data_IF_316278256714
#
_entry.id   IF_316278256714
#
_cell.length_a   1.000
_cell.length_b   1.000
_cell.length_c   1.000
_cell.angle_alpha   90.00
_cell.angle_beta   90.00
_cell.angle_gamma   90.00
#
_symmetry.space_group_name_H-M   'P 1'
#
loop_
_entity.id
_entity.type
_entity.pdbx_description
1 polymer ?
#
# COMPACT_ATOMS: atom_id res chain seq x y z
N UNK A 1 -22.48 -3.19 7.02
CA UNK A 1 -22.14 -4.82 6.70
C UNK A 1 -20.86 -4.69 6.12
N UNK A 2 -19.67 -4.82 6.39
CA UNK A 2 -18.45 -5.21 5.32
C UNK A 2 -17.85 -4.49 5.39
N UNK A 3 -17.16 -3.87 6.13
CA UNK A 3 -16.40 -1.88 5.68
C UNK A 3 -14.93 -3.16 5.05
N UNK A 4 -14.36 -2.49 4.22
CA UNK A 4 -13.49 -3.72 3.67
C UNK A 4 -12.21 -2.52 3.63
N UNK A 5 -11.14 -2.61 4.69
CA UNK A 5 -10.03 -2.02 5.50
C UNK A 5 -8.80 -2.31 4.43
N UNK A 6 -8.73 -1.19 3.78
CA UNK A 6 -7.32 -1.44 2.66
C UNK A 6 -6.26 -0.61 3.58
N UNK A 7 -4.61 -0.79 3.76
CA UNK A 7 -3.92 -0.02 3.99
C UNK A 7 -2.84 0.49 2.85
N UNK A 8 -2.38 1.52 2.62
CA UNK A 8 -1.23 1.72 2.02
C UNK A 8 -0.42 2.82 2.78
N UNK A 9 0.92 3.17 2.10
CA UNK A 9 1.82 3.47 3.06
C UNK A 9 2.40 5.03 2.14
N UNK A 10 2.80 6.12 3.12
CA UNK A 10 3.57 6.82 2.41
C UNK A 10 4.58 7.16 3.59
N UNK A 11 6.00 7.62 3.44
CA UNK A 11 7.62 7.72 4.09
C UNK A 11 7.88 9.09 4.60
N UNK A 12 8.30 9.26 5.52
CA UNK A 12 8.61 10.39 6.11
C UNK A 12 9.17 10.73 7.27
N UNK A 13 8.99 10.98 8.56
CA UNK A 13 8.94 10.42 9.64
C UNK A 13 8.41 10.76 11.26
N UNK A 14 7.67 10.04 11.87
CA UNK A 14 6.88 10.72 13.00
C UNK A 14 6.61 9.59 13.97
N UNK A 15 7.03 9.28 15.02
CA UNK A 15 6.61 8.19 16.22
C UNK A 15 5.30 8.54 16.58
N UNK A 16 4.29 8.02 16.75
CA UNK A 16 3.37 7.32 17.59
C UNK A 16 2.21 6.70 17.49
N UNK A 17 1.87 5.27 16.62
CA UNK A 17 1.08 4.34 16.22
C UNK A 17 1.38 3.05 17.27
N UNK A 18 1.68 2.79 17.89
CA UNK A 18 1.45 1.58 19.19
C UNK A 18 0.22 1.34 19.12
N UNK A 19 -0.93 1.02 18.18
CA UNK A 19 -2.62 0.73 18.24
C UNK A 19 -3.53 0.17 17.03
N UNK A 20 -2.56 -0.21 16.45
CA UNK A 20 -3.39 -1.20 15.12
C UNK A 20 -2.56 -2.68 15.05
N UNK A 21 -1.70 -3.24 15.74
CA UNK A 21 -1.10 -4.41 15.36
C UNK A 21 -2.49 -5.56 15.76
N UNK A 22 -3.40 -5.25 16.62
CA UNK A 22 -4.41 -6.20 16.98
C UNK A 22 -5.33 -6.80 16.10
N UNK A 23 -5.33 -6.00 14.68
CA UNK A 23 -6.33 -6.33 14.01
C UNK A 23 -5.91 -5.96 12.01
N UNK A 24 -4.99 -6.69 11.95
CA UNK A 24 -4.97 -6.81 10.35
C UNK A 24 -5.32 -7.76 9.95
N UNK A 25 -6.66 -7.38 9.22
CA UNK A 25 -8.11 -8.11 8.89
C UNK A 25 -7.38 -9.66 7.86
N UNK A 26 -8.53 -10.85 8.25
CA UNK A 26 -7.66 -12.24 7.16
C UNK A 26 -8.70 -11.87 6.06
N UNK A 27 -9.03 -10.62 5.90
CA UNK A 27 -9.20 -10.36 4.59
C UNK A 27 -8.25 -10.05 3.72
N UNK A 28 -8.08 -9.87 2.52
CA UNK A 28 -6.90 -9.83 1.95
C UNK A 28 -7.59 -8.10 1.26
N UNK A 29 -6.69 -7.31 0.69
CA UNK A 29 -6.60 -5.79 0.41
C UNK A 29 -6.19 -5.75 -1.07
N UNK A 30 -6.14 -7.07 -1.65
CA UNK A 30 -5.17 -6.88 -3.25
C UNK A 30 -5.86 -6.06 -4.25
N UNK A 31 -7.78 -6.70 -4.63
CA UNK A 31 -8.36 -5.42 -5.43
C UNK A 31 -8.52 -4.35 -4.99
N UNK A 32 -8.24 -3.78 -3.92
CA UNK A 32 -8.37 -2.49 -3.38
C UNK A 32 -7.41 -1.80 -3.90
N UNK A 33 -6.32 -2.17 -3.48
CA UNK A 33 -4.93 -1.71 -4.21
C UNK A 33 -5.17 -1.85 -5.70
N UNK A 34 -5.25 -2.74 -6.68
CA UNK A 34 -5.31 -3.04 -7.78
C UNK A 34 -6.50 -1.82 -8.54
N UNK A 35 -7.90 -1.63 -7.42
CA UNK A 35 -8.72 -0.14 -7.82
C UNK A 35 -8.23 0.95 -7.85
N UNK A 36 -7.58 1.07 -6.78
CA UNK A 36 -6.50 2.36 -6.24
C UNK A 36 -5.65 2.88 -7.18
N UNK A 37 -4.84 1.37 -7.96
CA UNK A 37 -3.94 2.17 -8.89
C UNK A 37 -4.61 2.40 -10.14
N UNK A 38 -5.57 2.15 -10.39
CA UNK A 38 -6.21 2.10 -12.17
C UNK A 38 -7.07 3.41 -11.73
N UNK A 39 -7.69 4.09 -10.55
CA UNK A 39 -8.84 5.11 -10.28
C UNK A 39 -7.57 6.30 -9.57
N UNK A 40 -6.87 6.09 -9.16
CA UNK A 40 -5.90 7.29 -8.45
C UNK A 40 -4.57 7.40 -8.29
N UNK A 41 -3.98 6.08 -8.42
CA UNK A 41 -2.51 5.96 -8.24
C UNK A 41 -1.25 6.09 -9.25
N UNK A 42 -2.18 5.66 -10.61
CA UNK A 42 -1.40 5.23 -11.57
C UNK A 42 -2.36 5.73 -13.08
N UNK A 43 -3.45 7.00 -13.01
CA UNK A 43 -4.32 7.01 -12.84
C UNK A 43 -3.76 7.77 -15.08
N UNK A 44 -4.90 8.16 -15.47
CA UNK A 44 -5.04 8.11 -16.71
C UNK A 44 -3.49 7.58 -17.64
N UNK A 45 -3.56 8.36 -19.24
CA UNK A 45 -2.29 7.31 -20.54
C UNK A 45 -0.97 7.20 -19.73
N UNK A 46 -0.72 8.61 -19.73
CA UNK A 46 1.04 8.54 -18.95
C UNK A 46 1.60 7.48 -18.49
N UNK A 47 0.54 7.11 -16.73
CA UNK A 47 0.69 5.98 -16.10
C UNK A 47 0.87 4.73 -16.50
N UNK A 48 0.26 4.52 -18.15
CA UNK A 48 -0.92 3.42 -18.57
C UNK A 48 0.53 1.93 -18.39
N UNK A 49 1.29 1.92 -19.17
CA UNK A 49 2.46 1.31 -18.95
C UNK A 49 3.01 0.37 -17.66
N UNK A 50 2.92 1.87 -16.88
CA UNK A 50 3.62 1.61 -15.47
C UNK A 50 2.41 1.19 -14.51
N UNK A 51 1.14 0.93 -14.79
CA UNK A 51 -0.22 0.12 -14.26
C UNK A 51 -0.17 -0.89 -14.67
N UNK A 52 0.21 -1.62 -15.51
CA UNK A 52 -0.05 -2.54 -16.24
C UNK A 52 0.87 -3.69 -15.50
N UNK A 53 2.18 -3.46 -15.64
CA UNK A 53 3.06 -4.30 -15.04
C UNK A 53 3.40 -4.36 -13.63
N UNK A 54 2.94 -3.28 -12.99
CA UNK A 54 2.72 -3.03 -11.18
C UNK A 54 1.20 -4.52 -10.75
N UNK A 55 0.28 -4.21 -11.89
CA UNK A 55 -0.46 -4.90 -11.44
C UNK A 55 -0.67 -6.52 -12.19
N UNK A 56 0.06 -6.93 -12.73
CA UNK A 56 0.82 -7.86 -13.40
C UNK A 56 1.66 -8.56 -12.36
N UNK A 57 2.78 -7.85 -11.34
CA UNK A 57 3.27 -8.43 -10.28
C UNK A 57 2.68 -8.54 -9.00
N UNK A 58 1.20 -7.65 -8.73
CA UNK A 58 0.32 -7.92 -7.84
C UNK A 58 -0.48 -9.06 -8.45
N UNK A 59 -0.75 -9.21 -9.53
CA UNK A 59 -1.63 -10.29 -9.91
C UNK A 59 -0.62 -11.89 -9.73
N UNK A 60 0.33 -11.84 -10.19
CA UNK A 60 1.33 -13.39 -9.81
C UNK A 60 1.84 -13.14 -8.60
N UNK A 61 1.74 -12.19 -7.40
CA UNK A 61 1.80 -12.69 -6.23
C UNK A 61 1.01 -13.43 -5.18
N UNK A 62 0.75 -14.09 -4.85
CA UNK A 62 0.23 -14.95 -3.65
C UNK A 62 -0.05 -14.40 -2.46
N UNK A 63 0.80 -12.71 -2.07
CA UNK A 63 0.65 -12.46 -1.12
C UNK A 63 -1.28 -11.82 -0.50
N UNK A 64 -1.14 -11.49 0.40
CA UNK A 64 -2.90 -11.08 1.01
C UNK A 64 -2.78 -9.67 1.39
N UNK A 65 -1.73 -8.89 1.60
CA UNK A 65 -1.57 -7.46 1.89
C UNK A 65 -0.70 -6.92 0.62
N UNK A 66 -0.89 -6.33 0.17
CA UNK A 66 0.02 -5.11 -0.24
C UNK A 66 -0.27 -3.93 0.18
N UNK A 67 0.80 -2.85 -0.03
CA UNK A 67 1.18 -1.62 0.52
C UNK A 67 1.85 -0.63 -0.70
N UNK A 68 1.41 0.24 -1.42
CA UNK A 68 1.79 1.03 -1.54
C UNK A 68 2.75 2.21 -1.71
N UNK A 69 3.78 2.14 -1.75
CA UNK A 69 5.17 3.44 -1.02
C UNK A 69 4.96 4.46 -2.25
N UNK A 70 4.26 5.54 -1.64
CA UNK A 70 4.51 6.86 -2.05
C UNK A 70 5.62 8.09 -1.85
N UNK A 71 5.97 8.84 -2.81
CA UNK A 71 7.02 10.29 -2.67
C UNK A 71 6.08 11.07 -1.79
N UNK A 72 6.65 11.86 -1.10
CA UNK A 72 6.54 12.94 0.08
C UNK A 72 4.46 13.10 -0.04
N UNK A 73 4.90 14.94 0.03
CA UNK A 73 3.23 14.41 0.33
C UNK A 73 2.62 14.56 -0.97
N UNK A 74 2.95 14.41 -2.23
CA UNK A 74 2.30 14.57 -3.83
C UNK A 74 1.77 13.05 -3.57
N UNK A 75 1.95 12.10 -3.16
CA UNK A 75 1.15 10.81 -3.63
C UNK A 75 1.91 10.48 -4.93
N UNK A 76 3.02 10.53 -5.11
CA UNK A 76 3.81 10.07 -6.55
C UNK A 76 4.54 8.98 -6.11
N UNK A 77 3.72 7.88 -6.95
CA UNK A 77 4.28 6.15 -6.58
C UNK A 77 5.33 6.24 -6.80
N UNK A 78 6.11 5.22 -5.83
CA UNK A 78 7.57 5.04 -6.07
C UNK A 78 7.27 2.99 -6.47
N UNK A 79 7.17 2.57 -5.40
CA UNK A 79 6.87 0.93 -5.51
C UNK A 79 5.35 0.69 -4.63
N UNK A 80 5.73 -0.77 -4.63
CA UNK A 80 4.73 -1.76 -4.28
C UNK A 80 5.07 -3.16 -3.59
N UNK A 81 5.02 -2.89 -2.29
CA UNK A 81 5.48 -4.07 -1.35
C UNK A 81 4.21 -5.41 -0.90
N UNK A 82 4.39 -6.22 -0.73
CA UNK A 82 3.97 -7.07 0.18
C UNK A 82 4.24 -7.23 1.91
N UNK A 83 2.94 -7.32 2.33
CA UNK A 83 3.42 -7.52 4.16
C UNK A 83 3.01 -8.73 4.31
N UNK A 84 3.56 -9.19 5.08
CA UNK A 84 3.47 -10.46 5.50
C UNK A 84 2.86 -10.83 7.10
N UNK A 85 1.77 -10.83 7.77
CA UNK A 85 1.42 -10.43 9.14
C UNK A 85 2.12 -11.71 9.89
N UNK A 86 2.23 -12.88 9.28
CA UNK A 86 3.11 -13.84 10.18
C UNK A 86 4.20 -13.54 10.53
N UNK A 87 4.94 -12.87 10.25
CA UNK A 87 6.51 -12.44 9.91
C UNK A 87 6.54 -10.92 10.63
N UNK A 88 5.39 -10.02 10.60
CA UNK A 88 6.19 -8.62 10.08
C UNK A 88 6.55 -7.73 9.25
N UNK A 89 6.64 -8.60 8.47
CA UNK A 89 7.70 -8.47 7.36
C UNK A 89 7.27 -7.72 5.99
N UNK A 90 8.03 -6.05 5.88
CA UNK A 90 7.23 -5.78 4.68
C UNK A 90 8.60 -5.98 3.61
N UNK A 91 7.92 -6.61 2.55
CA UNK A 91 9.31 -6.71 1.95
C UNK A 91 8.47 -6.37 -0.10
N UNK A 92 9.44 -5.41 -0.90
CA UNK A 92 9.80 -4.98 -1.92
C UNK A 92 8.86 -5.84 -3.24
N UNK A 93 7.81 -5.71 -3.61
CA UNK A 93 7.41 -6.75 -5.09
C UNK A 93 8.29 -5.94 -6.23
N UNK A 94 7.70 -4.63 -6.40
CA UNK A 94 8.08 -3.67 -7.81
C UNK A 94 7.98 -2.41 -7.05
N UNK A 95 9.33 -1.53 -8.03
CA UNK A 95 9.45 -0.32 -8.26
C UNK A 95 11.03 0.24 -7.37
N UNK A 96 10.41 1.66 -6.72
CA UNK A 96 12.35 2.31 -6.27
C UNK A 96 11.92 2.37 -5.16
N UNK A 97 12.79 1.97 -4.27
CA UNK A 97 13.12 1.95 -2.88
C UNK A 97 13.56 0.55 -2.24
N UNK A 98 13.99 0.60 -0.82
CA UNK A 98 14.51 -0.67 -0.04
C UNK A 98 13.47 -1.66 -0.37
N UNK A 99 14.65 -2.79 -0.34
CA UNK A 99 13.68 -3.89 -0.32
C UNK A 99 13.16 -4.41 0.81
N UNK A 100 13.00 -4.12 2.22
CA UNK A 100 12.60 -4.34 3.20
C UNK A 100 12.35 -2.92 3.99
N UNK A 101 11.20 -2.47 4.41
CA UNK A 101 10.92 -1.97 5.77
C UNK A 101 10.22 -2.37 6.79
N UNK A 102 10.82 -1.95 7.96
CA UNK A 102 10.95 -1.58 9.48
C UNK A 102 9.44 -0.25 9.45
N UNK A 103 9.30 -0.51 10.48
CA UNK A 103 8.02 0.15 11.31
C UNK A 103 8.55 1.67 11.23
N UNK A 104 9.87 1.70 11.79
CA UNK A 104 11.39 2.62 12.33
C UNK A 104 11.28 3.73 11.11
N UNK A 105 11.46 3.33 9.88
CA UNK A 105 11.03 3.56 8.57
C UNK A 105 9.89 4.42 7.71
N UNK A 106 9.03 4.17 8.60
CA UNK A 106 7.48 4.90 8.12
C UNK A 106 7.33 5.79 9.41
N UNK A 107 6.20 7.06 8.68
CA UNK A 107 5.80 7.92 9.20
C UNK A 107 4.25 8.23 9.56
N UNK A 108 4.07 7.53 8.22
CA UNK A 108 2.30 8.02 7.65
C UNK A 108 1.79 6.46 7.49
N UNK A 109 0.71 6.40 8.24
CA UNK A 109 -0.18 5.02 7.85
C UNK A 109 -1.22 5.52 7.26
N UNK A 110 -1.53 5.31 5.65
CA UNK A 110 -2.75 5.96 5.18
C UNK A 110 -4.01 4.56 4.80
N UNK A 111 -5.16 5.42 4.72
CA UNK A 111 -6.13 3.73 4.98
C UNK A 111 -6.77 4.27 3.05
N UNK A 112 -7.18 3.55 2.26
CA UNK A 112 -7.84 3.65 1.23
C UNK A 112 -9.33 3.11 1.64
N UNK A 113 -9.87 3.93 1.59
CA UNK A 113 -11.69 3.35 1.99
C UNK A 113 -12.08 3.92 0.69
N UNK A 114 -13.03 3.27 0.19
CA UNK A 114 -13.79 3.21 -1.06
C UNK A 114 -15.43 3.82 -0.44
N UNK A 115 -15.39 5.49 -0.22
CA UNK A 115 -16.19 6.22 -0.40
C UNK A 115 -15.21 7.70 -0.49
N UNK A 116 -13.98 7.79 0.08
CA UNK A 116 -13.70 9.54 0.11
C UNK A 116 -12.04 9.49 0.07
N UNK A 117 -11.91 10.04 -0.53
CA UNK A 117 -10.50 10.94 -0.22
C UNK A 117 -9.58 9.97 0.99
N UNK A 118 -8.29 9.65 0.86
CA UNK A 118 -7.42 9.47 1.39
C UNK A 118 -7.48 9.92 2.91
N UNK A 119 -7.78 8.90 4.01
CA UNK A 119 -8.38 9.51 5.44
C UNK A 119 -6.82 9.03 5.99
N UNK A 120 -6.38 9.93 7.17
CA UNK A 120 -5.25 10.03 7.93
C UNK A 120 -5.71 8.97 8.77
N UNK A 121 -4.92 8.36 9.37
CA UNK A 121 -5.05 7.34 10.50
C UNK A 121 -4.29 7.88 11.79
#
# INVERSE_FOLDING_TARGET
TGSLSSIALSIQTGSHLARSQTHLSTKTNKQAILNSLKQVVLAGPANERQREVVSREIELCEARHFIVLFRDHRLQFRAIYMYIPETDIIEKLYGVGPNIITEVMVDKWYKYVVAVYFQKI
#
